data_IF_284789130250
#
_entry.id   IF_284789130250
#
_cell.length_a   1.000
_cell.length_b   1.000
_cell.length_c   1.000
_cell.angle_alpha   90.00
_cell.angle_beta   90.00
_cell.angle_gamma   90.00
#
_symmetry.space_group_name_H-M   'P 1'
#
loop_
_entity.id
_entity.type
_entity.pdbx_description
1 polymer ?
#
# COMPACT_ATOMS: atom_id res chain seq x y z
N UNK A 1 18.15 8.43 -21.35
CA UNK A 1 17.74 10.43 -22.18
C UNK A 1 16.71 10.47 -20.62
N UNK A 2 17.49 11.71 -20.10
CA UNK A 2 16.19 12.80 -19.02
C UNK A 2 15.67 13.00 -20.18
N UNK A 3 14.41 13.33 -19.95
CA UNK A 3 12.95 13.97 -20.59
C UNK A 3 12.94 15.06 -19.69
N UNK A 4 13.49 16.55 -20.33
CA UNK A 4 13.29 17.62 -19.37
C UNK A 4 11.58 18.42 -19.97
N UNK A 5 11.22 17.81 -20.67
CA UNK A 5 10.13 18.67 -21.40
C UNK A 5 8.69 17.60 -21.40
N UNK A 6 9.13 16.44 -20.04
CA UNK A 6 7.03 16.01 -19.80
C UNK A 6 6.76 16.46 -19.33
N UNK A 7 5.24 16.46 -20.17
CA UNK A 7 4.45 17.54 -19.34
C UNK A 7 3.31 16.00 -19.43
N UNK A 8 2.70 16.27 -17.79
CA UNK A 8 1.96 15.10 -17.42
C UNK A 8 0.67 15.19 -18.09
N UNK A 9 0.23 13.74 -18.67
CA UNK A 9 -0.83 13.36 -20.09
C UNK A 9 -2.03 13.07 -18.87
N UNK A 10 -3.46 13.04 -19.39
CA UNK A 10 -4.73 13.31 -18.50
C UNK A 10 -4.22 12.03 -17.52
N UNK A 11 -3.89 10.63 -18.49
CA UNK A 11 -3.96 9.34 -17.26
C UNK A 11 -2.63 9.87 -16.53
N UNK A 12 -1.88 10.48 -16.41
CA UNK A 12 -0.86 10.58 -14.98
C UNK A 12 -1.65 11.31 -14.45
N UNK A 13 -1.80 12.22 -14.37
CA UNK A 13 -3.06 13.57 -13.82
C UNK A 13 -4.15 13.04 -13.09
N UNK A 14 -4.95 12.22 -13.37
CA UNK A 14 -5.66 11.49 -12.94
C UNK A 14 -5.60 10.32 -11.83
N UNK A 15 -4.12 9.75 -12.65
CA UNK A 15 -3.66 8.63 -11.74
C UNK A 15 -2.86 9.43 -10.33
N UNK A 16 -2.42 10.18 -10.49
CA UNK A 16 -1.88 11.17 -9.44
C UNK A 16 -2.34 11.52 -8.47
N UNK A 17 -3.95 12.16 -8.97
CA UNK A 17 -5.03 12.22 -7.96
C UNK A 17 -5.82 10.85 -7.56
N UNK A 18 -5.69 9.66 -7.86
CA UNK A 18 -6.41 8.47 -7.55
C UNK A 18 -4.98 7.82 -6.09
N UNK A 19 -3.94 8.57 -6.57
CA UNK A 19 -2.96 8.38 -5.61
C UNK A 19 -2.38 8.69 -4.08
N UNK A 20 -2.68 10.26 -4.38
CA UNK A 20 -3.00 11.54 -3.36
C UNK A 20 -4.10 11.17 -2.83
N UNK A 21 -5.22 10.61 -3.19
CA UNK A 21 -6.54 10.25 -2.17
C UNK A 21 -6.69 9.02 -1.77
N UNK A 22 -5.83 8.36 -2.03
CA UNK A 22 -5.45 6.52 -1.37
C UNK A 22 -4.30 6.68 -0.46
N UNK A 23 -3.24 7.57 -0.59
CA UNK A 23 -2.46 7.93 0.45
C UNK A 23 -3.01 8.82 1.87
N UNK A 24 -3.95 9.67 1.23
CA UNK A 24 -4.78 10.27 2.58
C UNK A 24 -5.76 9.50 3.15
N UNK A 25 -6.16 8.47 2.39
CA UNK A 25 -6.91 7.77 3.16
C UNK A 25 -6.10 6.75 3.86
N UNK A 26 -5.23 6.16 3.62
CA UNK A 26 -3.90 5.24 4.37
C UNK A 26 -3.69 6.28 5.39
N UNK A 27 -3.45 6.92 5.89
CA UNK A 27 -2.75 8.11 7.05
C UNK A 27 -3.83 8.16 7.89
N UNK A 28 -4.94 8.55 7.32
CA UNK A 28 -6.30 8.40 8.20
C UNK A 28 -6.49 7.16 8.96
N UNK A 29 -6.07 6.01 8.43
CA UNK A 29 -6.52 4.84 9.03
C UNK A 29 -5.70 4.69 9.93
N UNK A 30 -5.95 4.34 11.37
CA UNK A 30 -5.40 3.87 12.61
C UNK A 30 -4.21 2.94 12.51
N UNK A 31 -2.85 2.93 12.79
CA UNK A 31 -2.24 1.82 12.53
C UNK A 31 -2.38 0.51 13.64
N UNK A 32 -2.09 -0.65 13.03
CA UNK A 32 -2.15 -1.63 13.51
C UNK A 32 -1.21 -2.00 14.77
N UNK A 33 -1.66 -2.09 15.51
CA UNK A 33 -1.14 -2.91 17.30
C UNK A 33 -0.25 -4.24 17.64
N UNK A 34 -0.55 -4.61 16.56
CA UNK A 34 -0.05 -5.86 15.91
C UNK A 34 0.61 -6.38 14.53
N UNK A 35 1.58 -7.35 14.42
CA UNK A 35 2.25 -7.40 13.23
C UNK A 35 1.52 -8.23 12.33
N UNK A 36 1.26 -7.84 10.69
CA UNK A 36 0.86 -9.18 10.45
C UNK A 36 0.96 -10.54 9.47
N UNK A 37 0.24 -11.36 9.39
CA UNK A 37 0.74 -12.41 9.36
C UNK A 37 1.96 -12.30 7.79
N UNK A 38 1.60 -11.41 7.08
CA UNK A 38 2.87 -11.75 6.00
C UNK A 38 4.58 -11.41 6.62
N UNK A 39 4.32 -11.15 8.46
CA UNK A 39 5.73 -11.07 8.57
C UNK A 39 6.23 -12.20 9.31
N UNK A 40 5.43 -13.76 9.35
CA UNK A 40 5.75 -15.09 9.54
C UNK A 40 7.10 -14.82 8.67
N UNK A 41 8.72 -15.79 9.44
CA UNK A 41 9.47 -16.22 9.01
C UNK A 41 10.64 -15.13 8.61
N UNK A 42 10.06 -13.74 8.66
CA UNK A 42 11.10 -12.67 8.49
C UNK A 42 12.41 -13.02 9.41
N UNK A 43 13.60 -12.63 8.65
CA UNK A 43 14.52 -13.18 9.24
C UNK A 43 15.05 -12.18 10.12
N UNK A 44 14.88 -10.96 9.87
CA UNK A 44 14.83 -9.67 11.00
C UNK A 44 14.59 -9.19 12.29
N UNK A 45 14.46 -10.15 13.51
CA UNK A 45 13.51 -9.84 14.41
C UNK A 45 13.17 -8.63 15.02
N UNK A 46 14.76 -7.42 14.74
CA UNK A 46 14.98 -6.32 15.00
C UNK A 46 13.65 -5.02 14.36
N UNK A 47 13.52 -5.53 13.08
CA UNK A 47 12.73 -4.71 12.42
C UNK A 47 11.36 -5.29 12.25
N UNK A 48 11.04 -6.33 13.03
CA UNK A 48 9.83 -6.53 13.67
C UNK A 48 9.80 -5.76 14.77
N UNK A 49 9.90 -5.84 16.02
CA UNK A 49 10.08 -4.75 16.80
C UNK A 49 10.17 -3.73 16.14
N UNK A 50 10.61 -2.81 15.47
CA UNK A 50 10.08 -1.71 15.03
C UNK A 50 9.45 -1.04 14.34
N UNK A 51 8.55 -2.49 13.71
CA UNK A 51 7.23 -2.32 13.24
C UNK A 51 6.00 -2.70 13.99
N UNK A 52 6.15 -3.64 15.29
CA UNK A 52 4.72 -3.78 16.33
C UNK A 52 5.11 -2.43 17.14
N UNK A 53 6.54 -1.60 17.61
CA UNK A 53 6.47 -0.84 18.26
C UNK A 53 5.88 0.84 17.65
N UNK A 54 5.38 0.80 16.29
CA UNK A 54 5.23 1.95 15.97
C UNK A 54 6.40 2.98 15.54
N UNK A 55 7.45 2.36 15.51
CA UNK A 55 8.43 3.47 15.41
C UNK A 55 8.60 4.17 14.21
N UNK A 56 8.69 5.47 13.94
CA UNK A 56 9.16 6.48 12.88
C UNK A 56 9.79 5.65 11.58
N UNK A 57 8.99 5.54 10.39
CA UNK A 57 9.79 4.89 9.10
C UNK A 57 11.31 6.49 8.89
N UNK A 58 11.76 5.48 8.04
CA UNK A 58 12.77 6.00 7.56
C UNK A 58 12.01 7.41 6.19
N UNK A 59 12.85 8.52 5.95
CA UNK A 59 11.97 9.12 4.85
C UNK A 59 11.95 8.46 3.61
N UNK A 60 10.63 8.71 2.80
CA UNK A 60 10.24 7.71 1.68
C UNK A 60 9.88 6.37 2.03
N UNK A 61 9.94 5.73 2.88
CA UNK A 61 9.89 4.29 2.96
C UNK A 61 8.46 3.85 3.47
N UNK A 62 7.17 4.85 3.21
CA UNK A 62 5.88 4.57 3.12
C UNK A 62 5.59 4.12 1.47
N UNK A 63 4.46 3.54 1.50
CA UNK A 63 3.80 2.80 0.35
C UNK A 63 3.73 4.44 -0.76
N UNK A 64 3.89 4.14 -1.52
CA UNK A 64 3.55 4.81 -3.16
C UNK A 64 2.24 4.83 -2.83
N UNK A 65 1.23 5.33 -3.93
CA UNK A 65 -0.25 5.60 -4.15
C UNK A 65 -0.35 4.67 -5.66
N UNK A 66 0.72 3.92 -6.52
CA UNK A 66 0.68 3.23 -7.41
C UNK A 66 0.51 1.57 -6.49
N UNK A 67 1.75 1.68 -5.28
CA UNK A 67 1.43 0.38 -4.47
C UNK A 67 -0.10 0.19 -3.50
N UNK A 68 -0.36 1.13 -3.31
CA UNK A 68 -1.37 1.59 -2.32
C UNK A 68 -2.59 0.97 -3.30
N UNK A 69 -2.85 1.42 -4.68
CA UNK A 69 -3.51 0.73 -5.68
C UNK A 69 -3.72 -0.52 -5.46
N UNK A 70 -2.76 -1.50 -5.43
CA UNK A 70 -2.51 -2.57 -6.32
C UNK A 70 -3.22 -3.50 -4.64
N UNK A 71 -2.86 -2.70 -3.98
CA UNK A 71 -3.26 -3.24 -2.60
C UNK A 71 -5.01 -3.55 -2.61
N UNK A 72 -5.50 -2.16 -3.06
CA UNK A 72 -7.25 -2.26 -2.99
C UNK A 72 -7.58 -3.21 -4.19
N UNK A 73 -7.15 -3.43 -5.42
CA UNK A 73 -7.90 -4.12 -6.53
C UNK A 73 -7.35 -5.58 -5.19
N UNK A 74 -6.58 -5.80 -5.09
CA UNK A 74 -6.27 -6.71 -4.40
C UNK A 74 -7.51 -7.31 -3.14
N UNK A 75 -7.87 -6.13 -2.37
CA UNK A 75 -9.02 -6.42 -1.42
C UNK A 75 -10.25 -6.85 -2.35
N UNK A 76 -10.76 -6.04 -3.30
CA UNK A 76 -12.19 -6.46 -4.01
C UNK A 76 -11.61 -7.74 -4.92
N UNK A 77 -10.57 -8.10 -4.93
CA UNK A 77 -10.58 -9.61 -5.77
C UNK A 77 -10.78 -10.72 -4.89
N UNK A 78 -10.60 -10.56 -3.16
CA UNK A 78 -10.85 -11.25 -2.49
C UNK A 78 -11.77 -11.72 -2.12
N UNK A 79 -13.02 -10.45 -2.12
CA UNK A 79 -14.43 -10.59 -1.81
C UNK A 79 -15.06 -11.59 -2.83
N UNK A 80 -14.38 -11.37 -4.77
CA UNK A 80 -15.07 -12.04 -5.32
C UNK A 80 -14.40 -13.38 -5.18
N UNK A 81 -13.60 -13.35 -4.71
CA UNK A 81 -13.05 -15.16 -4.79
C UNK A 81 -13.58 -16.01 -4.10
N UNK A 82 -13.48 -15.27 -2.56
CA UNK A 82 -14.69 -16.02 -1.57
C UNK A 82 -15.90 -16.10 -1.71
N UNK A 83 -16.66 -15.04 -2.52
CA UNK A 83 -18.13 -15.77 -3.57
C UNK A 83 -18.10 -17.22 -4.68
N UNK A 84 -17.33 -16.75 -5.28
CA UNK A 84 -16.83 -18.27 -6.40
C UNK A 84 -16.55 -19.23 -5.41
N UNK A 85 -15.93 -19.76 -4.36
CA UNK A 85 -15.18 -20.27 -3.81
C UNK A 85 -16.57 -20.95 -3.21
N UNK A 86 -17.33 -20.10 -2.53
CA UNK A 86 -18.50 -20.65 -1.52
C UNK A 86 -19.63 -21.08 -2.35
N UNK A 87 -19.85 -20.86 -3.83
CA UNK A 87 -20.90 -20.85 -5.10
C UNK A 87 -20.52 -22.76 -5.69
N UNK A 88 -18.73 -22.88 -5.29
CA UNK A 88 -18.68 -24.12 -6.06
C UNK A 88 -18.74 -25.56 -4.47
#
# INVERSE_FOLDING_TARGET
MLDYNHRPGIAERVNAAIDAALIAEREATPPRTYLGASRLGHACERALQFEFAGAPKDDGADFGGQTLRIFEIGHQLEDLAIRWLRAA
#
